data_IF_655400154495
#
_entry.id   IF_655400154495
#
_cell.length_a   1.000
_cell.length_b   1.000
_cell.length_c   1.000
_cell.angle_alpha   90.00
_cell.angle_beta   90.00
_cell.angle_gamma   90.00
#
_symmetry.space_group_name_H-M   'P 1'
#
loop_
_entity.id
_entity.type
_entity.pdbx_description
1 polymer ?
#
# COMPACT_ATOMS: atom_id res chain seq x y z
N UNK A 1 5.66 14.92 0.04
CA UNK A 1 6.62 13.70 -0.85
C UNK A 1 7.30 14.34 -1.94
N UNK A 2 8.08 15.54 -2.08
CA UNK A 2 8.79 15.86 -3.49
C UNK A 2 9.49 14.96 -4.42
N UNK A 3 9.78 13.95 -3.68
CA UNK A 3 10.54 12.68 -4.19
C UNK A 3 9.51 12.06 -4.91
N UNK A 4 7.90 11.85 -4.98
CA UNK A 4 6.98 11.09 -5.89
C UNK A 4 7.30 11.78 -6.91
N UNK A 5 7.27 13.08 -7.31
CA UNK A 5 7.49 13.99 -8.87
C UNK A 5 8.60 13.72 -9.34
N UNK A 6 9.56 13.13 -9.28
CA UNK A 6 10.62 12.63 -9.31
C UNK A 6 10.11 11.25 -10.06
N UNK A 7 9.94 9.95 -8.89
CA UNK A 7 9.66 8.93 -9.31
C UNK A 7 8.50 8.62 -10.13
N UNK A 8 7.81 9.51 -10.06
CA UNK A 8 6.49 9.16 -11.39
C UNK A 8 6.97 9.71 -12.96
N UNK A 9 7.74 10.40 -13.02
CA UNK A 9 8.25 11.29 -13.72
C UNK A 9 9.20 10.15 -14.66
N UNK A 10 10.40 9.50 -13.76
CA UNK A 10 11.03 8.74 -14.37
C UNK A 10 10.45 7.49 -14.79
N UNK A 11 9.35 6.99 -13.91
CA UNK A 11 9.04 5.60 -14.38
C UNK A 11 8.42 5.75 -15.77
N UNK A 12 7.56 7.21 -15.76
CA UNK A 12 6.71 7.65 -17.20
C UNK A 12 7.31 7.64 -18.10
N UNK A 13 8.71 8.09 -18.30
CA UNK A 13 9.57 8.60 -19.11
C UNK A 13 10.09 6.80 -19.74
N UNK A 14 10.17 6.15 -18.37
CA UNK A 14 10.95 4.89 -18.91
C UNK A 14 10.65 4.09 -19.74
N UNK A 15 8.66 4.27 -18.93
CA UNK A 15 8.15 3.37 -20.01
C UNK A 15 7.42 3.86 -21.23
N UNK A 16 8.06 4.92 -21.83
CA UNK A 16 7.62 5.76 -22.99
C UNK A 16 6.52 6.42 -22.99
N UNK A 17 6.26 6.85 -21.18
CA UNK A 17 4.88 8.11 -21.27
C UNK A 17 5.11 9.05 -21.44
N UNK A 18 4.74 10.23 -21.73
CA UNK A 18 4.40 11.80 -21.12
C UNK A 18 3.95 11.62 -19.99
N UNK A 19 4.16 11.96 -19.25
CA UNK A 19 3.49 12.92 -17.96
C UNK A 19 2.87 14.13 -17.35
N UNK A 20 1.77 14.23 -16.77
CA UNK A 20 0.98 15.39 -16.16
C UNK A 20 1.42 14.91 -14.64
N UNK A 21 2.51 15.95 -14.07
CA UNK A 21 1.95 16.03 -12.34
C UNK A 21 1.17 16.72 -11.94
N UNK A 22 0.57 16.77 -10.45
CA UNK A 22 0.20 17.51 -9.81
C UNK A 22 0.37 17.72 -8.41
N UNK A 23 0.74 18.40 -7.85
CA UNK A 23 1.38 18.37 -6.30
C UNK A 23 0.43 18.93 -5.44
N UNK A 24 0.55 18.62 -4.00
CA UNK A 24 -0.64 19.65 -3.30
C UNK A 24 0.46 21.17 -2.44
N UNK A 25 -0.23 21.90 -2.30
CA UNK A 25 0.53 22.87 -1.98
C UNK A 25 1.94 22.96 -1.17
N UNK A 26 1.91 22.37 -0.35
CA UNK A 26 3.40 22.38 0.40
C UNK A 26 4.39 21.87 -0.29
N UNK A 27 4.18 20.95 -1.46
CA UNK A 27 5.75 20.72 -1.82
C UNK A 27 5.43 21.75 -3.26
N UNK A 28 5.17 22.41 -3.53
CA UNK A 28 4.68 22.92 -5.03
C UNK A 28 6.06 23.78 -5.46
N UNK A 29 6.68 24.17 -4.46
CA UNK A 29 7.78 24.65 -4.70
C UNK A 29 9.36 24.17 -5.15
N UNK A 30 9.55 22.53 -4.12
CA UNK A 30 10.14 21.99 -4.68
C UNK A 30 9.70 20.99 -6.22
N UNK A 31 8.69 20.35 -6.49
CA UNK A 31 7.79 20.36 -7.61
C UNK A 31 8.33 21.04 -8.52
N UNK A 32 8.30 22.41 -8.66
CA UNK A 32 8.70 23.39 -9.87
C UNK A 32 10.01 23.32 -10.48
N UNK A 33 10.87 23.22 -9.04
CA UNK A 33 12.28 23.14 -9.26
C UNK A 33 12.24 21.73 -9.68
N UNK A 34 12.22 20.30 -9.52
CA UNK A 34 12.39 19.46 -10.09
C UNK A 34 12.31 19.36 -11.64
N UNK A 35 10.99 19.68 -11.83
CA UNK A 35 10.37 19.70 -13.17
C UNK A 35 11.25 20.40 -14.49
N UNK A 36 11.58 21.42 -13.40
CA UNK A 36 12.34 22.77 -14.76
C UNK A 36 13.70 22.05 -14.69
N UNK A 37 14.57 20.95 -13.97
CA UNK A 37 15.69 20.48 -14.35
C UNK A 37 15.18 19.17 -14.97
N UNK A 38 14.25 18.79 -14.61
CA UNK A 38 13.78 17.21 -15.59
C UNK A 38 13.83 17.88 -16.97
N UNK A 39 13.11 19.05 -17.01
CA UNK A 39 12.57 19.27 -18.49
C UNK A 39 13.93 20.15 -19.15
N UNK A 40 14.67 20.45 -18.36
CA UNK A 40 16.24 21.13 -19.53
C UNK A 40 16.91 19.74 -19.46
N UNK A 41 16.67 18.70 -18.62
CA UNK A 41 17.36 17.02 -18.70
C UNK A 41 16.99 17.00 -20.18
N UNK A 42 15.87 16.76 -20.47
CA UNK A 42 14.87 16.04 -21.69
C UNK A 42 15.56 16.51 -22.93
N UNK A 43 15.61 18.41 -22.79
CA UNK A 43 15.96 18.74 -23.96
C UNK A 43 17.50 18.88 -24.16
N UNK A 44 17.85 18.54 -23.45
CA UNK A 44 19.34 18.17 -23.39
C UNK A 44 20.11 17.24 -23.73
N UNK A 45 18.84 15.72 -23.64
CA UNK A 45 18.61 14.90 -24.24
C UNK A 45 17.99 14.44 -26.48
N UNK A 46 18.16 15.71 -26.44
CA UNK A 46 17.26 15.81 -27.70
C UNK A 46 15.96 15.45 -27.66
N UNK A 47 14.89 15.20 -26.52
CA UNK A 47 13.66 14.70 -25.93
C UNK A 47 12.65 16.49 -25.81
N UNK A 48 11.66 16.15 -26.31
CA UNK A 48 10.90 17.30 -25.81
C UNK A 48 10.32 17.27 -24.59
N UNK A 49 10.68 18.86 -23.90
CA UNK A 49 10.34 18.71 -23.14
C UNK A 49 9.21 19.08 -22.18
N UNK A 50 7.52 18.44 -23.20
CA UNK A 50 6.60 18.71 -22.76
C UNK A 50 6.23 17.38 -22.31
N UNK A 51 7.46 16.55 -22.46
CA UNK A 51 7.29 14.86 -21.95
C UNK A 51 6.63 14.90 -20.47
N UNK A 52 7.37 15.65 -20.03
CA UNK A 52 7.48 16.18 -18.32
C UNK A 52 6.34 17.45 -18.33
N UNK A 53 5.39 17.71 -17.50
CA UNK A 53 4.02 19.17 -17.42
C UNK A 53 3.86 18.95 -15.76
N UNK A 54 3.90 20.28 -15.60
CA UNK A 54 3.12 19.91 -13.60
C UNK A 54 2.31 21.26 -14.07
N UNK A 55 0.98 20.95 -13.60
CA UNK A 55 0.14 21.92 -12.97
C UNK A 55 0.13 22.84 -11.76
N UNK A 56 0.27 23.88 -12.57
CA UNK A 56 0.80 25.30 -11.27
C UNK A 56 -0.35 25.38 -10.68
N UNK A 57 -1.74 25.20 -11.15
CA UNK A 57 -2.72 25.72 -10.25
C UNK A 57 -2.91 24.49 -9.22
N UNK A 58 -2.96 24.86 -7.62
CA UNK A 58 -3.59 24.03 -6.98
C UNK A 58 -4.63 24.08 -6.24
N UNK A 59 -5.30 24.79 -6.67
CA UNK A 59 -6.99 24.57 -6.44
C UNK A 59 -7.71 23.62 -6.94
N UNK A 60 -8.44 22.98 -6.13
CA UNK A 60 -9.52 21.75 -6.31
C UNK A 60 -10.11 21.86 -7.70
N UNK A 61 -10.47 22.88 -8.01
CA UNK A 61 -10.83 23.05 -9.38
C UNK A 61 -10.03 22.62 -10.50
N UNK A 62 -8.86 22.70 -10.48
CA UNK A 62 -8.27 22.53 -11.57
C UNK A 62 -7.31 20.95 -11.40
N UNK A 63 -7.75 19.74 -10.11
CA UNK A 63 -7.38 18.60 -9.70
C UNK A 63 -8.86 18.18 -10.32
N UNK A 64 -10.10 18.74 -10.62
CA UNK A 64 -11.37 18.39 -11.01
C UNK A 64 -11.24 18.40 -12.53
N UNK A 65 -10.94 19.21 -13.24
CA UNK A 65 -11.12 19.69 -14.50
C UNK A 65 -9.54 18.33 -14.82
N UNK A 66 -8.65 17.84 -14.73
CA UNK A 66 -7.36 17.38 -14.45
C UNK A 66 -8.63 15.57 -14.82
N UNK A 67 -9.19 15.54 -13.84
CA UNK A 67 -9.83 14.27 -13.64
C UNK A 67 -10.95 14.14 -15.01
N UNK A 68 -11.07 15.12 -15.67
CA UNK A 68 -12.22 14.92 -17.10
C UNK A 68 -11.84 14.97 -18.43
N UNK A 69 -10.50 15.39 -18.31
CA UNK A 69 -9.89 15.06 -19.20
C UNK A 69 -9.08 13.85 -19.80
N UNK A 70 -10.79 13.46 -20.62
CA UNK A 70 -10.48 12.26 -21.59
C UNK A 70 -9.77 12.24 -22.12
N UNK A 71 -9.87 13.20 -23.54
CA UNK A 71 -9.42 13.27 -24.88
C UNK A 71 -7.53 13.37 -24.72
N UNK A 72 -7.34 13.57 -23.65
CA UNK A 72 -5.40 14.13 -23.29
C UNK A 72 -5.04 13.01 -22.61
N UNK A 73 -5.64 12.60 -21.30
CA UNK A 73 -5.25 11.47 -20.35
C UNK A 73 -5.68 10.10 -20.46
N UNK A 74 -4.72 9.13 -20.86
CA UNK A 74 -5.19 7.53 -20.77
C UNK A 74 -5.65 6.91 -19.46
N UNK A 75 -4.70 8.04 -18.36
CA UNK A 75 -4.67 7.05 -16.80
C UNK A 75 -4.45 7.76 -15.91
N UNK A 76 -5.27 8.17 -15.02
CA UNK A 76 -5.00 9.01 -13.60
C UNK A 76 -4.37 7.87 -12.41
N UNK A 77 -3.79 8.49 -11.54
CA UNK A 77 -2.76 7.43 -10.80
C UNK A 77 -2.80 8.81 -9.22
N UNK A 78 -3.92 8.92 -8.65
CA UNK A 78 -3.79 9.25 -7.41
C UNK A 78 -2.94 9.33 -6.30
N UNK A 79 -2.39 10.18 -6.02
CA UNK A 79 -1.38 9.85 -5.09
C UNK A 79 -1.36 11.06 -3.34
N UNK A 80 -2.16 10.10 -2.42
CA UNK A 80 -2.66 11.11 -1.43
C UNK A 80 -2.96 10.19 -0.16
N UNK A 81 -4.21 11.11 0.63
CA UNK A 81 -5.09 10.45 1.39
C UNK A 81 -6.13 9.97 0.94
N UNK A 82 -6.58 9.46 1.83
CA UNK A 82 -7.76 8.14 1.51
C UNK A 82 -9.27 9.33 0.79
N UNK A 83 -9.57 10.55 0.86
CA UNK A 83 -9.88 11.34 0.36
C UNK A 83 -10.01 11.75 -0.83
N UNK A 84 -8.69 12.12 -1.36
CA UNK A 84 -8.49 12.37 -2.69
C UNK A 84 -7.99 10.71 -3.17
N UNK A 85 -7.67 9.80 -2.98
CA UNK A 85 -7.83 8.54 -3.99
C UNK A 85 -9.46 7.88 -3.83
N UNK A 86 -10.41 8.59 -2.70
CA UNK A 86 -11.54 8.22 -3.33
C UNK A 86 -12.72 8.86 -4.07
N UNK A 87 -11.89 10.17 -4.07
CA UNK A 87 -12.28 11.77 -5.13
C UNK A 87 -12.07 10.66 -6.36
N UNK A 88 -10.82 10.91 -6.49
CA UNK A 88 -10.16 10.53 -7.68
C UNK A 88 -11.57 9.14 -8.39
N UNK A 89 -11.18 7.97 -7.64
CA UNK A 89 -12.26 6.90 -7.99
C UNK A 89 -13.70 7.42 -8.28
N UNK A 90 -14.37 8.21 -8.19
CA UNK A 90 -15.87 8.12 -8.02
C UNK A 90 -16.18 9.57 -9.16
N UNK A 91 -15.08 10.56 -8.99
CA UNK A 91 -15.44 11.67 -9.17
C UNK A 91 -14.79 11.81 -11.16
N UNK A 92 -13.64 10.71 -11.67
CA UNK A 92 -12.76 10.92 -12.60
C UNK A 92 -13.79 10.08 -13.37
N UNK A 93 -13.28 10.94 -14.61
CA UNK A 93 -14.13 10.19 -16.11
C UNK A 93 -12.85 9.70 -16.55
N UNK A 94 -11.26 9.77 -16.57
CA UNK A 94 -10.45 9.42 -17.12
C UNK A 94 -10.16 8.21 -15.95
N UNK A 95 -9.91 6.79 -17.05
CA UNK A 95 -9.72 6.11 -15.91
C UNK A 95 -8.56 5.91 -15.06
N UNK A 96 -8.83 5.31 -13.20
CA UNK A 96 -8.09 5.58 -12.52
C UNK A 96 -7.41 4.04 -11.78
N UNK A 97 -6.46 4.18 -11.64
CA UNK A 97 -5.26 3.18 -10.96
C UNK A 97 -5.17 3.69 -9.58
N UNK A 98 -6.37 3.42 -8.32
CA UNK A 98 -6.24 3.49 -6.93
C UNK A 98 -5.27 2.96 -6.49
N UNK A 99 -4.31 3.61 -5.70
CA UNK A 99 -3.29 4.06 -4.95
C UNK A 99 -4.04 3.53 -3.55
N UNK A 100 -3.37 1.87 -2.59
CA UNK A 100 -4.43 1.98 -1.88
C UNK A 100 -3.64 2.74 -0.47
N UNK A 101 -4.77 2.59 0.28
CA UNK A 101 -4.87 3.04 2.09
C UNK A 101 -4.10 1.11 2.59
N UNK A 102 -3.32 1.19 3.47
CA UNK A 102 -3.22 -0.02 4.02
C UNK A 102 -3.40 -0.07 5.53
N UNK A 103 -4.46 -0.85 5.64
CA UNK A 103 -5.04 -1.62 6.99
C UNK A 103 -4.23 -2.62 6.99
N UNK A 104 -3.16 -3.08 6.88
CA UNK A 104 -2.52 -4.12 6.82
C UNK A 104 -2.32 -5.10 8.03
N UNK A 105 -2.63 -6.59 8.60
CA UNK A 105 -2.56 -7.55 9.42
C UNK A 105 -1.93 -8.32 9.48
N UNK A 106 -1.00 -8.70 10.87
CA UNK A 106 -0.35 -9.61 10.60
C UNK A 106 -1.12 -10.46 11.81
N UNK A 107 -1.54 -11.64 11.19
CA UNK A 107 -2.12 -13.25 12.17
C UNK A 107 -1.03 -14.41 12.58
N UNK A 108 -0.85 -14.11 13.92
CA UNK A 108 -0.06 -15.24 15.09
C UNK A 108 -1.52 -16.24 14.75
N UNK A 109 -0.71 -17.20 14.49
CA UNK A 109 -1.43 -18.64 14.66
C UNK A 109 -1.27 -19.45 15.31
N UNK A 110 -1.54 -20.41 15.60
CA UNK A 110 -1.22 -21.18 17.02
C UNK A 110 -0.11 -22.11 16.98
N UNK A 111 0.19 -22.71 15.66
CA UNK A 111 1.31 -23.34 15.61
C UNK A 111 2.44 -22.32 15.07
N UNK A 112 2.42 -21.21 15.38
CA UNK A 112 3.46 -19.91 15.38
C UNK A 112 4.59 -20.21 15.83
N UNK A 113 5.97 -20.11 15.32
CA UNK A 113 6.94 -19.55 16.15
C UNK A 113 6.89 -18.48 16.66
N UNK A 114 6.86 -18.15 18.34
CA UNK A 114 6.62 -17.10 18.58
C UNK A 114 7.63 -16.27 18.56
N UNK A 115 8.82 -16.69 18.31
CA UNK A 115 10.05 -15.64 18.15
C UNK A 115 10.33 -14.72 17.05
N UNK A 116 9.92 -16.06 16.07
CA UNK A 116 10.04 -15.13 14.78
C UNK A 116 8.29 -14.10 14.66
N UNK A 117 7.26 -14.25 15.08
CA UNK A 117 6.43 -13.60 15.25
C UNK A 117 6.47 -12.16 15.58
N UNK A 118 6.74 -12.46 16.86
CA UNK A 118 7.37 -10.78 17.49
C UNK A 118 8.84 -10.18 16.81
N UNK A 119 9.76 -11.02 15.99
CA UNK A 119 10.23 -10.17 15.05
C UNK A 119 9.52 -9.76 13.76
N UNK A 120 8.72 -10.05 13.36
CA UNK A 120 8.07 -9.95 11.89
C UNK A 120 6.85 -8.90 12.67
N UNK A 121 6.48 -8.80 13.95
CA UNK A 121 5.24 -7.60 13.84
C UNK A 121 6.00 -6.06 14.54
N UNK A 122 7.28 -6.84 15.18
CA UNK A 122 8.15 -5.58 15.65
C UNK A 122 8.53 -5.11 13.86
N UNK A 123 8.84 -5.03 13.10
CA UNK A 123 9.23 -5.05 12.03
C UNK A 123 8.29 -4.28 11.54
N UNK A 124 7.19 -5.45 11.20
CA UNK A 124 6.11 -4.53 10.43
C UNK A 124 5.60 -3.30 10.63
N UNK A 125 5.36 -3.17 12.65
CA UNK A 125 5.48 -1.69 12.85
C UNK A 125 5.77 -0.81 12.80
N UNK A 126 7.63 -1.34 13.15
CA UNK A 126 8.03 -0.13 13.47
C UNK A 126 9.38 0.25 12.31
N UNK A 127 9.25 -0.17 11.38
CA UNK A 127 10.86 0.13 10.24
C UNK A 127 10.36 1.01 9.49
N UNK A 128 9.01 1.63 9.25
CA UNK A 128 8.41 2.58 9.06
C UNK A 128 7.05 2.58 8.81
N UNK A 129 6.67 3.39 10.10
CA UNK A 129 5.09 3.35 10.54
C UNK A 129 4.72 4.18 9.48
N UNK A 130 4.73 4.94 8.55
CA UNK A 130 3.57 6.12 7.89
C UNK A 130 3.56 5.40 6.83
N UNK A 131 3.93 4.07 6.05
CA UNK A 131 4.19 4.07 4.73
C UNK A 131 2.54 2.49 5.01
N UNK A 132 1.90 2.62 3.62
CA UNK A 132 0.67 1.98 3.63
C UNK A 132 0.90 0.34 3.88
N UNK A 133 1.70 -0.19 3.60
CA UNK A 133 2.62 -1.83 3.98
C UNK A 133 2.84 -1.63 4.96
N UNK A 134 2.70 -0.87 6.19
CA UNK A 134 2.87 -1.19 7.78
C UNK A 134 2.07 -2.04 8.20
N UNK A 135 2.26 -2.00 8.76
CA UNK A 135 0.86 -3.66 9.82
C UNK A 135 -0.16 -2.22 10.79
N UNK A 136 -0.96 -2.28 11.07
CA UNK A 136 -2.03 -1.50 11.59
C UNK A 136 -2.85 -2.39 12.85
N UNK A 137 -2.73 -3.89 12.32
CA UNK A 137 -3.59 -4.78 13.52
C UNK A 137 -2.83 -5.97 13.27
N UNK A 138 -2.91 -6.71 14.42
CA UNK A 138 -2.19 -7.68 14.94
C UNK A 138 -3.23 -8.75 15.48
N UNK A 139 -3.49 -9.66 15.14
CA UNK A 139 -4.36 -10.96 14.85
C UNK A 139 -4.02 -11.72 15.75
N UNK A 140 -3.81 -12.45 16.91
CA UNK A 140 -3.72 -13.76 17.97
C UNK A 140 -4.26 -14.36 18.23
N UNK A 141 -4.07 -15.76 18.21
CA UNK A 141 -4.87 -17.00 18.19
C UNK A 141 -4.70 -16.93 20.17
N UNK A 142 -6.13 -17.40 20.65
CA UNK A 142 -6.42 -17.32 21.55
C UNK A 142 -5.43 -18.93 22.53
N UNK A 143 -4.90 -19.41 21.69
CA UNK A 143 -4.17 -20.39 22.30
C UNK A 143 -2.81 -20.11 22.79
N UNK A 144 -2.49 -19.02 22.08
CA UNK A 144 -1.15 -18.14 22.29
C UNK A 144 -0.88 -17.02 22.41
N UNK A 145 -2.02 -16.62 22.66
CA UNK A 145 -1.96 -15.19 23.10
C UNK A 145 -1.28 -14.86 24.63
N UNK A 146 -1.29 -15.52 25.57
CA UNK A 146 -0.92 -15.37 26.73
C UNK A 146 0.63 -15.16 26.66
N UNK A 147 0.97 -16.20 25.84
CA UNK A 147 2.54 -16.21 25.56
C UNK A 147 3.36 -15.44 24.96
N UNK A 148 2.34 -15.12 23.74
CA UNK A 148 3.21 -14.53 22.45
C UNK A 148 2.89 -12.71 22.96
N UNK A 149 1.78 -12.01 23.48
CA UNK A 149 1.60 -10.82 23.62
C UNK A 149 2.48 -10.68 24.54
N UNK A 150 3.31 -10.60 25.92
CA UNK A 150 4.11 -10.35 26.24
C UNK A 150 5.16 -9.78 26.05
N UNK A 151 6.02 -11.14 24.90
CA UNK A 151 6.71 -11.49 23.77
C UNK A 151 7.34 -10.15 23.26
N UNK A 152 5.90 -9.95 22.21
CA UNK A 152 5.40 -9.31 21.17
C UNK A 152 5.83 -7.66 22.03
N UNK A 153 5.30 -7.41 23.23
CA UNK A 153 5.15 -6.19 24.19
C UNK A 153 6.52 -5.43 24.21
N UNK A 154 7.26 -6.76 24.55
CA UNK A 154 8.99 -6.49 25.08
C UNK A 154 9.01 -5.92 23.87
N UNK A 155 9.35 -6.06 22.72
CA UNK A 155 9.70 -5.76 21.44
C UNK A 155 9.08 -3.99 20.96
N UNK A 156 8.12 -4.02 21.04
CA UNK A 156 7.19 -2.93 20.62
C UNK A 156 7.31 -1.43 21.55
N UNK A 157 7.74 -1.84 22.69
CA UNK A 157 7.89 -0.99 23.53
C UNK A 157 8.98 0.13 23.42
N UNK A 158 10.13 -0.90 22.64
CA UNK A 158 11.17 0.07 22.56
C UNK A 158 11.20 1.54 21.70
N UNK A 159 10.16 1.23 21.03
CA UNK A 159 10.33 2.23 20.15
C UNK A 159 8.66 3.27 20.51
N UNK A 160 7.88 2.85 21.63
CA UNK A 160 7.11 3.75 22.47
C UNK A 160 5.92 3.14 21.48
N UNK A 161 5.49 1.86 20.93
CA UNK A 161 3.99 1.56 20.09
C UNK A 161 3.11 1.67 21.18
N UNK A 162 1.92 2.30 20.67
CA UNK A 162 0.80 2.70 21.44
C UNK A 162 0.02 1.20 21.38
N UNK A 163 -0.25 0.62 22.19
CA UNK A 163 -1.31 -0.67 22.36
C UNK A 163 -2.62 -0.24 22.11
N UNK A 164 -3.51 -0.27 21.14
CA UNK A 164 -5.22 -0.25 21.56
C UNK A 164 -5.94 -2.01 21.06
N UNK A 165 -5.95 -2.05 22.39
CA UNK A 165 -6.29 -3.93 22.56
C UNK A 165 -7.98 -4.25 22.77
N UNK A 166 -8.54 -5.43 22.18
CA UNK A 166 -9.42 -5.67 22.57
C UNK A 166 -9.08 -6.03 23.89
N UNK A 167 -10.82 -6.64 24.66
CA UNK A 167 -10.59 -6.96 26.53
C UNK A 167 -10.05 -8.06 26.37
N UNK A 168 -9.90 -9.24 25.72
CA UNK A 168 -9.24 -10.28 25.86
C UNK A 168 -7.07 -9.70 26.05
N UNK A 169 -7.18 -9.31 25.02
CA UNK A 169 -5.94 -8.51 24.89
C UNK A 169 -5.64 -7.61 26.77
N UNK A 170 -6.23 -7.23 26.63
CA UNK A 170 -6.12 -6.12 28.50
C UNK A 170 -6.11 -7.02 29.24
N UNK A 171 -6.79 -8.03 29.01
CA UNK A 171 -6.71 -8.62 30.17
C UNK A 171 -5.08 -9.61 30.53
N UNK A 172 -4.38 -10.20 29.66
CA UNK A 172 -3.17 -10.18 29.57
C UNK A 172 -1.84 -9.99 29.54
N UNK A 173 -2.19 -8.19 29.24
CA UNK A 173 -0.96 -7.40 29.18
C UNK A 173 -1.43 -6.11 30.34
N UNK A 174 -2.63 -5.90 30.71
CA UNK A 174 -2.93 -4.53 31.55
C UNK A 174 -3.13 -3.51 30.97
N UNK A 175 -3.63 -3.01 32.07
CA UNK A 175 -4.46 -1.03 31.67
C UNK A 175 -3.35 -0.46 30.63
N UNK A 176 -2.55 -0.34 31.10
CA UNK A 176 -1.59 0.24 30.14
C UNK A 176 -1.97 0.11 28.28
N UNK A 177 -2.47 -0.91 28.03
CA UNK A 177 -3.25 -0.67 26.90
C UNK A 177 -4.16 -0.48 26.41
N UNK A 178 -4.77 0.79 25.54
CA UNK A 178 -5.83 1.26 25.59
C UNK A 178 -6.87 0.49 25.05
N UNK A 179 -8.27 0.90 24.91
CA UNK A 179 -8.97 -0.04 24.95
C UNK A 179 -9.24 0.33 23.44
N UNK A 180 -9.68 -0.81 22.61
CA UNK A 180 -9.37 -0.62 21.02
C UNK A 180 -10.72 -0.31 20.74
N UNK A 181 -11.39 0.84 20.05
CA UNK A 181 -12.74 1.44 19.42
C UNK A 181 -13.33 0.61 17.73
N UNK A 182 -14.32 0.84 17.90
CA UNK A 182 -14.19 0.08 16.66
C UNK A 182 -13.97 0.54 15.36
N UNK A 183 -13.73 1.75 15.49
CA UNK A 183 -12.63 2.65 14.51
C UNK A 183 -11.22 2.44 13.82
N UNK A 184 -10.86 1.66 15.30
CA UNK A 184 -9.03 1.43 15.13
C UNK A 184 -8.85 0.34 14.12
N UNK A 185 -10.03 -0.54 13.73
CA UNK A 185 -10.15 -1.57 13.13
C UNK A 185 -9.75 -1.28 11.95
N UNK A 186 -10.42 -0.40 11.81
CA UNK A 186 -9.97 0.33 9.75
C UNK A 186 -9.85 1.41 9.77
N UNK A 187 -8.51 1.46 10.82
CA UNK A 187 -8.13 2.75 10.51
C UNK A 187 -6.69 2.48 10.07
N UNK A 188 -5.76 3.25 9.04
CA UNK A 188 -4.64 3.61 8.96
C UNK A 188 -3.83 4.72 9.93
N UNK A 189 -2.99 4.29 10.68
CA UNK A 189 -2.86 5.02 11.99
C UNK A 189 -1.65 5.77 11.27
N UNK A 190 -0.86 5.18 10.60
CA UNK A 190 0.64 5.53 10.07
C UNK A 190 1.50 6.19 11.10
N UNK A 191 1.43 5.50 12.10
CA UNK A 191 2.20 6.35 13.23
C UNK A 191 2.61 5.04 14.37
N UNK A 192 3.71 5.23 15.06
CA UNK A 192 3.94 3.97 16.31
C UNK A 192 2.15 3.60 16.97
N UNK A 193 1.12 3.01 16.63
CA UNK A 193 0.10 2.52 17.06
C UNK A 193 -0.13 1.51 16.48
N UNK A 194 -1.03 0.37 16.90
CA UNK A 194 -0.88 -0.98 17.23
C UNK A 194 -2.55 -1.74 17.33
N UNK A 195 -3.07 -1.66 16.75
CA UNK A 195 -4.83 -1.98 17.40
C UNK A 195 -4.32 -3.68 17.03
N UNK A 196 -4.76 -4.35 18.55
CA UNK A 196 -4.41 -5.85 18.93
C UNK A 196 -5.67 -6.77 18.72
N UNK A 197 -5.93 -7.73 18.53
CA UNK A 197 -7.06 -8.39 18.51
C UNK A 197 -6.79 -10.17 18.83
N UNK A 198 -7.42 -10.16 19.82
CA UNK A 198 -7.25 -12.09 20.29
C UNK A 198 -8.49 -12.65 19.22
N UNK A 199 -8.40 -13.25 18.60
CA UNK A 199 -9.07 -14.24 17.91
C UNK A 199 -9.27 -15.60 18.17
N UNK A 200 -10.29 -16.26 17.67
CA UNK A 200 -10.54 -17.86 18.40
C UNK A 200 -10.12 -18.97 17.56
N UNK A 201 -9.35 -18.59 16.55
CA UNK A 201 -8.69 -19.14 15.86
C UNK A 201 -8.69 -18.46 14.04
N UNK A 202 -8.55 -19.53 13.05
CA UNK A 202 -8.12 -19.07 11.68
C UNK A 202 -9.29 -18.57 11.35
N UNK A 203 -10.32 -19.18 11.06
CA UNK A 203 -11.77 -18.54 10.84
C UNK A 203 -11.98 -17.78 10.65
N UNK A 204 -12.00 -17.23 12.55
CA UNK A 204 -12.25 -15.97 12.82
C UNK A 204 -11.52 -14.53 12.26
N UNK A 205 -9.81 -14.98 12.08
CA UNK A 205 -9.01 -14.35 11.83
C UNK A 205 -8.99 -13.89 10.15
N UNK A 206 -9.67 -14.73 9.42
CA UNK A 206 -10.09 -14.53 7.85
C UNK A 206 -11.05 -13.40 8.00
N UNK A 207 -12.30 -14.27 8.65
CA UNK A 207 -13.40 -13.36 8.76
C UNK A 207 -12.87 -11.47 9.12
N UNK A 208 -12.40 -11.95 9.93
CA UNK A 208 -11.67 -10.50 10.41
C UNK A 208 -11.14 -9.44 9.48
N UNK A 209 -10.36 -9.57 8.73
CA UNK A 209 -9.10 -9.13 7.74
C UNK A 209 -10.42 -9.17 6.51
N UNK A 210 -10.60 -9.96 6.70
CA UNK A 210 -12.30 -9.62 4.96
C UNK A 210 -12.86 -8.32 5.40
N UNK A 211 -13.19 -8.14 7.10
CA UNK A 211 -13.93 -7.25 7.14
C UNK A 211 -13.22 -5.76 7.08
N UNK A 212 -12.18 -6.02 7.64
CA UNK A 212 -11.43 -4.63 7.91
C UNK A 212 -10.12 -4.62 7.20
N UNK A 213 -9.74 -5.49 6.33
CA UNK A 213 -8.34 -5.05 5.51
C UNK A 213 -8.91 -4.33 4.30
N UNK A 214 -7.44 -3.59 3.93
CA UNK A 214 -8.06 -2.84 2.50
C UNK A 214 -7.58 -3.86 1.65
N UNK A 215 -7.17 -5.01 1.39
CA UNK A 215 -6.69 -5.65 0.48
C UNK A 215 -4.93 -5.35 -0.16
N UNK A 216 -4.63 -4.68 1.48
CA UNK A 216 -3.57 -4.47 0.71
C UNK A 216 -2.06 -5.20 0.80
N UNK A 217 -1.66 -6.19 2.04
CA UNK A 217 -0.88 -6.42 2.87
C UNK A 217 -1.52 -7.39 3.74
N UNK A 218 -1.03 -8.68 3.73
CA UNK A 218 -1.59 -9.55 4.66
C UNK A 218 -0.86 -10.61 5.22
N UNK A 219 -0.63 -11.09 6.27
CA UNK A 219 0.50 -11.79 6.33
C UNK A 219 0.02 -13.51 7.46
N UNK A 220 0.53 -14.19 8.19
CA UNK A 220 0.10 -15.27 8.49
C UNK A 220 1.68 -15.47 8.94
N UNK A 221 1.72 -15.99 10.36
CA UNK A 221 3.06 -16.61 11.24
C UNK A 221 2.27 -17.86 11.15
N UNK A 222 3.14 -18.89 11.05
CA UNK A 222 2.62 -20.47 11.32
C UNK A 222 4.04 -21.55 10.71
N UNK A 223 3.76 -22.75 11.16
CA UNK A 223 4.33 -24.05 10.94
C UNK A 223 3.69 -24.61 10.58
N UNK A 224 1.94 -24.99 10.04
CA UNK A 224 1.50 -25.27 9.92
C UNK A 224 0.97 -25.12 8.63
N UNK A 225 1.44 -26.34 7.12
CA UNK A 225 1.31 -26.08 6.07
C UNK A 225 0.23 -26.04 5.84
N UNK A 226 -0.88 -26.55 6.30
CA UNK A 226 -2.14 -26.75 5.81
C UNK A 226 -3.11 -25.05 5.70
N UNK A 227 -2.52 -24.50 6.98
CA UNK A 227 -3.37 -23.56 7.74
C UNK A 227 -2.51 -22.34 6.59
N UNK A 228 -1.47 -22.78 6.55
CA UNK A 228 -0.95 -21.59 4.99
C UNK A 228 -1.47 -21.64 3.95
N UNK A 229 -1.15 -22.54 3.34
CA UNK A 229 -1.83 -22.59 2.66
C UNK A 229 -3.09 -22.13 2.10
N UNK A 230 -3.99 -22.22 3.33
CA UNK A 230 -5.77 -22.33 3.52
C UNK A 230 -5.98 -20.34 3.68
N UNK A 231 -4.54 -19.77 3.87
CA UNK A 231 -4.71 -18.20 4.75
C UNK A 231 -3.95 -17.73 3.00
N UNK A 232 -3.47 -18.81 2.05
CA UNK A 232 -3.18 -17.96 0.74
C UNK A 232 -3.98 -17.86 -0.55
N UNK A 233 -4.85 -19.27 -0.27
CA UNK A 233 -6.18 -19.05 -1.10
C UNK A 233 -7.33 -18.43 -0.52
N UNK A 234 -7.67 -17.96 0.61
CA UNK A 234 -8.51 -17.22 1.03
C UNK A 234 -8.66 -15.93 1.34
N UNK A 235 -7.39 -15.42 1.60
CA UNK A 235 -6.44 -14.17 1.85
C UNK A 235 -7.00 -13.59 0.36
N UNK A 236 -8.14 -12.40 0.61
CA UNK A 236 -7.69 -11.80 -0.89
C UNK A 236 -7.19 -10.13 -0.84
N UNK A 237 -5.80 -10.53 -1.03
CA UNK A 237 -5.16 -9.09 -0.70
C UNK A 237 -4.01 -8.82 -1.88
N UNK A 238 -3.36 -7.95 -2.45
CA UNK A 238 -2.68 -7.57 -3.45
C UNK A 238 -1.12 -8.83 -3.07
N UNK A 239 -0.89 -8.64 -1.49
CA UNK A 239 0.57 -9.29 -1.45
C UNK A 239 0.01 -10.09 0.24
N UNK A 240 0.22 -11.41 -0.17
CA UNK A 240 -0.65 -12.61 1.13
C UNK A 240 0.85 -12.76 1.15
N UNK A 241 1.13 -13.34 2.39
CA UNK A 241 2.61 -13.47 3.30
C UNK A 241 2.63 -14.63 3.92
N UNK A 242 3.42 -15.62 4.09
CA UNK A 242 3.45 -16.54 5.31
C UNK A 242 4.86 -16.81 5.46
N UNK A 243 5.01 -15.95 6.89
CA UNK A 243 6.19 -15.61 7.62
C UNK A 243 7.31 -14.71 7.05
N UNK A 244 6.82 -13.58 6.94
CA UNK A 244 7.00 -12.48 6.90
C UNK A 244 6.17 -11.31 6.76
N UNK A 245 6.99 -10.42 6.67
CA UNK A 245 6.72 -8.90 6.85
C UNK A 245 5.90 -8.68 5.72
N UNK A 246 4.87 -7.66 6.33
CA UNK A 246 3.94 -7.01 5.09
C UNK A 246 4.98 -5.77 4.66
N UNK A 247 5.95 -5.80 5.08
CA UNK A 247 7.12 -4.61 4.95
C UNK A 247 7.68 -4.92 3.56
N UNK A 248 7.71 -6.24 3.07
CA UNK A 248 8.00 -6.33 1.62
C UNK A 248 7.54 -5.70 0.70
N UNK A 249 5.90 -6.01 0.41
CA UNK A 249 5.18 -5.31 -0.81
C UNK A 249 5.86 -3.65 -0.88
N UNK A 250 7.00 -3.78 -1.71
CA UNK A 250 8.08 -2.41 -2.07
C UNK A 250 8.16 -3.16 -3.57
N UNK A 251 8.02 -2.21 -4.56
CA UNK A 251 8.32 -2.46 -5.80
C UNK A 251 10.50 -2.61 -5.92
N UNK A 252 11.18 -2.36 -5.13
CA UNK A 252 12.41 -2.77 -4.99
C UNK A 252 12.48 -4.17 -4.51
N UNK A 253 12.29 -4.31 -3.43
CA UNK A 253 11.81 -5.70 -2.68
C UNK A 253 11.29 -6.92 -3.67
N UNK A 254 10.31 -5.99 -4.40
CA UNK A 254 9.80 -7.25 -5.56
C UNK A 254 10.91 -7.59 -7.22
N UNK A 255 11.92 -6.99 -7.03
CA UNK A 255 12.77 -6.61 -7.80
C UNK A 255 12.16 -5.89 -9.00
N UNK A 256 11.12 -5.42 -9.09
CA UNK A 256 10.58 -4.09 -9.92
C UNK A 256 11.43 -2.73 -10.55
N UNK A 257 12.63 -2.83 -9.61
CA UNK A 257 13.37 -1.58 -9.41
C UNK A 257 13.01 -0.14 -8.39
N UNK A 258 11.91 -0.25 -8.96
CA UNK A 258 11.15 1.30 -8.32
C UNK A 258 9.74 0.93 -8.76
N UNK A 259 9.06 1.54 -8.01
CA UNK A 259 7.30 1.95 -8.18
C UNK A 259 6.81 3.49 -7.77
N UNK A 260 5.41 3.41 -9.04
CA UNK A 260 4.76 4.36 -8.16
C UNK A 260 3.50 4.53 -7.09
N UNK A 261 3.59 3.22 -6.64
CA UNK A 261 2.83 3.22 -5.78
C UNK A 261 2.10 1.50 -5.82
N UNK A 262 1.39 1.50 -4.64
CA UNK A 262 0.97 -0.02 -4.98
C UNK A 262 -1.02 0.09 -4.87
N UNK A 263 -1.60 -0.73 -5.61
CA UNK A 263 -2.46 -1.43 -6.15
C UNK A 263 -3.41 -2.41 -5.49
N UNK A 264 -4.75 -2.15 -4.99
CA UNK A 264 -5.17 -2.82 -4.02
C UNK A 264 -6.43 -3.24 -5.34
N UNK A 265 -6.59 -2.56 -6.47
CA UNK A 265 -7.85 -2.87 -7.69
C UNK A 265 -7.17 -4.49 -7.51
N UNK A 266 -8.22 -5.61 -8.61
CA UNK A 266 -8.35 -6.25 -9.24
C UNK A 266 -8.23 -6.40 -10.84
N UNK A 267 -8.34 -5.12 -11.58
CA UNK A 267 -8.37 -4.83 -12.78
C UNK A 267 -7.07 -3.89 -13.15
N UNK A 268 -6.52 -4.13 -13.96
CA UNK A 268 -5.37 -3.70 -14.74
C UNK A 268 -4.01 -4.27 -13.61
N UNK A 269 -3.71 -3.13 -12.75
CA UNK A 269 -2.63 -3.42 -11.74
C UNK A 269 -3.04 -4.37 -10.64
N UNK A 270 -2.36 -4.94 -9.94
CA UNK A 270 -2.37 -5.13 -8.59
C UNK A 270 -0.91 -5.26 -8.01
N UNK A 271 -0.82 -4.45 -6.49
CA UNK A 271 0.49 -4.84 -5.94
C UNK A 271 0.82 -3.13 -6.37
N UNK A 272 2.32 -3.47 -6.49
CA UNK A 272 3.79 -2.85 -6.71
C UNK A 272 3.67 -2.33 -8.19
N UNK A 273 3.39 -1.32 -8.48
CA UNK A 273 3.24 -0.70 -9.85
C UNK A 273 4.81 0.28 -10.46
N UNK A 274 5.36 -1.04 -11.46
CA UNK A 274 6.53 -0.56 -12.19
C UNK A 274 6.24 -0.37 -13.61
N UNK A 275 7.28 -0.89 -13.97
CA UNK A 275 7.29 -0.32 -15.42
C UNK A 275 6.30 -0.90 -16.15
N UNK A 276 5.99 -2.02 -16.14
CA UNK A 276 5.00 -2.48 -16.68
C UNK A 276 3.73 -2.70 -16.62
N UNK A 277 2.97 -1.69 -15.20
CA UNK A 277 2.17 -1.27 -14.94
C UNK A 277 1.68 0.00 -15.80
N UNK A 278 2.97 0.14 -16.03
CA UNK A 278 2.30 1.71 -16.96
C UNK A 278 2.62 1.85 -18.66
N UNK A 279 2.23 0.24 -18.95
CA UNK A 279 1.86 0.46 -20.39
C UNK A 279 1.01 -0.75 -20.60
N UNK A 280 0.63 -0.50 -21.87
CA UNK A 280 -0.41 -2.06 -22.37
C UNK A 280 0.40 -2.66 -23.33
N UNK A 281 -0.34 -3.95 -24.21
CA UNK A 281 -0.38 -4.27 -25.15
C UNK A 281 -1.26 -3.94 -26.32
N UNK A 282 -0.06 -3.99 -27.85
CA UNK A 282 -0.98 -3.99 -29.09
C UNK A 282 -0.86 -5.18 -29.95
N UNK A 283 -1.75 -5.38 -30.37
CA UNK A 283 -1.56 -7.05 -31.35
C UNK A 283 -0.78 -6.57 -32.67
N UNK A 284 0.13 -6.69 -33.24
CA UNK A 284 0.63 -6.39 -34.72
C UNK A 284 0.54 -7.47 -35.30
N UNK A 285 -0.24 -7.31 -36.46
CA UNK A 285 -0.63 -8.76 -37.63
C UNK A 285 0.02 -7.82 -38.96
N UNK A 286 1.00 -9.07 -39.75
CA UNK A 286 1.46 -9.17 -40.64
C UNK A 286 0.77 -9.89 -41.79
N UNK A 287 0.41 -9.44 -42.28
CA UNK A 287 -0.82 -10.35 -43.98
C UNK A 287 -0.12 -10.21 -44.74
N UNK A 288 -0.70 -10.99 -45.68
CA UNK A 288 -0.25 -11.61 -47.16
C UNK A 288 -1.79 -11.66 -48.14
N UNK A 289 -2.72 -10.79 -47.86
CA UNK A 289 -3.61 -10.59 -48.27
C UNK A 289 -5.04 -11.34 -47.37
N UNK A 290 -4.81 -12.22 -46.64
CA UNK A 290 -5.90 -12.89 -45.93
C UNK A 290 -7.03 -12.21 -45.87
N UNK A 291 -8.37 -12.43 -46.25
CA UNK A 291 -9.62 -12.27 -45.74
C UNK A 291 -10.57 -13.30 -45.11
N UNK A 292 -11.44 -12.68 -44.68
CA UNK A 292 -12.45 -13.34 -43.46
C UNK A 292 -13.82 -13.25 -44.17
#
# INVERSE_FOLDING_TARGET
RPNVTVDAAALCLKAGNAVILRGGKEAFRSNKAFVAVLRDALESAGLPRDCVALVEDTSRESANELMNLTDYLDVLIPRGGAGLIQSGGKNARVPVIQTGVGVCHVYVHEGADLDMAARIIHNAKTSRPSVCNAAECLLVDRAVAPDFLPMAWQLLQTKNVELRGCPETRAILGDFVRPAEDADWDTEFGDYILAVKVVSGFDEAVDFIAAHGTGHSEAIVTRDYIAAQRFLDQVDAAAVYVNASTRFTDGFEFGLGAEIGISTQKMHARGPMGLEELTSCKYVIYGEGQVR
#
